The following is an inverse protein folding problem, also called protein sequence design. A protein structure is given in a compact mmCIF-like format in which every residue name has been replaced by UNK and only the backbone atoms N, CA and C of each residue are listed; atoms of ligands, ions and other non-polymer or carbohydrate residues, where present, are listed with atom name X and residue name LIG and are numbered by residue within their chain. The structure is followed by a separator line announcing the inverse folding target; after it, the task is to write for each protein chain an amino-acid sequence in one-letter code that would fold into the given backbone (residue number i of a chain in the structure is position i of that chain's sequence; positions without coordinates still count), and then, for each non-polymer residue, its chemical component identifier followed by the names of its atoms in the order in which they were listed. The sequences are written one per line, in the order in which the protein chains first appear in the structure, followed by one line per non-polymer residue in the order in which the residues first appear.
data_IF_836945101806
#
_entry.id   IF_836945101806
#
_cell.length_a   1.000
_cell.length_b   1.000
_cell.length_c   1.000
_cell.angle_alpha   90.00
_cell.angle_beta   90.00
_cell.angle_gamma   90.00
#
_symmetry.space_group_name_H-M   'P 1'
#
loop_
_entity.id
_entity.type
_entity.pdbx_description
1 polymer ?
#
# COMPACT_ATOMS: atom_id res chain seq x y z
N UNK A 1 26.22 12.05 -38.69
CA UNK A 1 27.01 10.67 -38.94
C UNK A 1 25.91 9.75 -38.02
N UNK A 2 25.14 9.11 -38.46
CA UNK A 2 24.09 8.36 -37.72
C UNK A 2 24.78 6.59 -38.62
N UNK A 3 24.60 5.77 -37.51
CA UNK A 3 25.28 4.48 -37.41
C UNK A 3 24.04 3.50 -36.98
N UNK A 4 23.18 2.98 -37.80
CA UNK A 4 21.88 1.58 -37.36
C UNK A 4 22.84 0.64 -37.18
N UNK A 5 21.86 0.15 -35.80
CA UNK A 5 22.38 -1.46 -35.89
C UNK A 5 20.59 -2.01 -35.64
N UNK A 6 20.85 -2.52 -37.10
CA UNK A 6 19.66 -3.93 -37.30
C UNK A 6 19.91 -4.66 -36.30
N UNK A 7 18.58 -4.61 -35.58
CA UNK A 7 17.87 -5.48 -34.40
C UNK A 7 17.14 -6.86 -35.75
N UNK A 8 17.31 -7.83 -36.11
CA UNK A 8 17.04 -8.82 -36.78
C UNK A 8 15.81 -9.72 -36.23
N UNK A 9 14.41 -9.13 -36.42
CA UNK A 9 13.90 -10.35 -35.36
C UNK A 9 13.65 -11.55 -36.31
N UNK A 10 14.02 -12.54 -35.60
CA UNK A 10 13.36 -14.12 -35.71
C UNK A 10 12.08 -14.61 -35.89
N UNK A 11 11.72 -14.45 -37.26
CA UNK A 11 9.74 -14.85 -37.24
C UNK A 11 10.11 -16.16 -36.77
N UNK A 12 9.44 -17.00 -35.40
CA UNK A 12 9.57 -18.26 -35.01
C UNK A 12 8.27 -18.84 -35.76
N UNK A 13 8.44 -20.15 -36.14
CA UNK A 13 7.66 -20.91 -36.95
C UNK A 13 6.66 -21.94 -36.07
N UNK A 14 5.25 -22.40 -36.81
CA UNK A 14 4.60 -22.59 -35.64
C UNK A 14 4.74 -24.22 -35.16
N UNK A 15 5.94 -24.45 -35.98
CA UNK A 15 6.32 -26.41 -35.79
C UNK A 15 7.29 -26.11 -34.80
N UNK A 16 8.06 -24.98 -34.24
CA UNK A 16 8.86 -24.94 -33.02
C UNK A 16 8.01 -25.33 -31.95
N UNK A 17 6.88 -24.30 -31.63
CA UNK A 17 6.02 -24.13 -30.37
C UNK A 17 5.24 -25.87 -30.30
N UNK A 18 5.33 -26.60 -31.34
CA UNK A 18 4.87 -28.05 -31.04
C UNK A 18 5.68 -28.66 -30.27
N UNK A 19 6.98 -28.51 -30.08
CA UNK A 19 8.07 -29.37 -29.48
C UNK A 19 8.31 -29.30 -28.34
N UNK A 20 7.64 -27.20 -28.05
CA UNK A 20 7.96 -27.13 -26.44
C UNK A 20 6.73 -27.58 -25.63
N UNK A 21 5.58 -28.36 -26.22
CA UNK A 21 4.69 -28.40 -25.46
C UNK A 21 4.29 -29.81 -25.48
N UNK A 22 5.39 -30.61 -25.85
CA UNK A 22 5.25 -32.27 -25.09
C UNK A 22 6.17 -32.87 -24.25
N UNK A 23 7.13 -31.93 -23.70
CA UNK A 23 7.60 -31.91 -22.41
C UNK A 23 7.45 -32.16 -21.56
N UNK A 24 5.76 -31.34 -20.75
CA UNK A 24 5.64 -31.16 -19.62
C UNK A 24 4.21 -32.02 -19.69
N UNK A 25 4.59 -33.17 -19.44
CA UNK A 25 3.20 -34.28 -18.71
C UNK A 25 4.08 -34.47 -17.54
N UNK A 26 3.84 -33.55 -16.13
CA UNK A 26 4.10 -34.13 -15.00
C UNK A 26 3.15 -32.31 -14.23
N UNK A 27 2.17 -32.85 -13.58
CA UNK A 27 1.40 -31.50 -12.74
C UNK A 27 2.14 -31.68 -11.28
N UNK A 28 3.05 -30.36 -11.23
CA UNK A 28 3.68 -30.53 -9.96
C UNK A 28 2.50 -30.62 -9.34
N UNK A 29 1.87 -31.42 -8.38
CA UNK A 29 1.44 -31.75 -7.10
C UNK A 29 1.55 -30.61 -6.69
N UNK A 30 0.08 -29.89 -6.50
CA UNK A 30 -0.26 -28.58 -5.90
C UNK A 30 0.65 -28.42 -4.30
N UNK A 31 1.53 -28.32 -4.14
CA UNK A 31 1.60 -27.77 -2.34
C UNK A 31 0.96 -26.73 -1.98
N UNK A 32 -0.46 -26.61 -1.63
CA UNK A 32 -1.00 -26.04 -1.44
C UNK A 32 -0.66 -25.09 0.02
N UNK A 33 0.07 -24.28 0.05
CA UNK A 33 0.70 -23.45 1.04
C UNK A 33 -0.19 -22.24 1.46
N UNK A 34 -1.00 -23.13 2.02
CA UNK A 34 -1.90 -21.82 2.77
C UNK A 34 -1.22 -20.43 3.88
N UNK A 35 -0.24 -19.61 2.86
CA UNK A 35 0.65 -18.85 3.65
C UNK A 35 -0.64 -17.91 3.92
N UNK A 36 -1.01 -18.02 4.76
CA UNK A 36 -1.56 -17.64 5.84
C UNK A 36 -1.03 -16.17 6.55
N UNK A 37 -0.30 -15.34 6.14
CA UNK A 37 0.59 -14.09 6.45
C UNK A 37 -0.70 -13.26 7.88
N UNK A 38 -0.66 -14.17 8.59
CA UNK A 38 -1.31 -13.06 10.01
C UNK A 38 -0.42 -11.77 10.06
N UNK A 39 -0.64 -10.43 9.57
CA UNK A 39 -0.73 -9.17 9.80
C UNK A 39 -1.46 -8.68 11.10
N UNK A 40 -0.83 -9.12 11.98
CA UNK A 40 -1.26 -8.74 13.19
C UNK A 40 -1.82 -6.80 13.15
N UNK A 41 -2.08 -5.84 13.28
CA UNK A 41 -2.19 -4.50 13.24
C UNK A 41 -2.40 -4.20 14.90
N UNK A 42 -2.32 -3.70 15.51
CA UNK A 42 -2.44 -3.18 16.91
C UNK A 42 -3.68 -1.84 15.96
N UNK A 43 -4.68 -1.69 16.92
CA UNK A 43 -5.49 -0.41 16.78
C UNK A 43 -5.14 0.71 17.91
N UNK A 44 -4.16 1.41 17.60
CA UNK A 44 -3.84 2.36 18.59
C UNK A 44 -4.88 3.11 18.60
N UNK A 45 -5.89 2.91 19.72
CA UNK A 45 -6.47 3.88 20.63
C UNK A 45 -6.88 5.58 20.26
N UNK A 46 -8.22 5.40 19.97
CA UNK A 46 -9.45 6.02 19.88
C UNK A 46 -10.42 5.96 20.41
N UNK A 47 -10.49 6.70 21.83
CA UNK A 47 -11.10 6.54 22.51
C UNK A 47 -12.69 6.02 22.69
N UNK A 48 -13.10 4.50 22.62
CA UNK A 48 -14.00 4.25 22.59
C UNK A 48 -13.89 2.92 23.14
N UNK A 49 -14.56 2.76 24.30
CA UNK A 49 -14.54 1.58 24.83
C UNK A 49 -15.56 0.17 24.26
N UNK A 50 -16.27 0.50 23.36
CA UNK A 50 -17.05 -0.60 22.40
C UNK A 50 -16.36 -1.07 21.25
N UNK A 51 -15.27 -0.94 21.07
CA UNK A 51 -14.04 -1.56 20.00
C UNK A 51 -14.00 -2.96 20.39
N UNK A 52 -15.11 -3.93 20.05
CA UNK A 52 -14.57 -5.36 20.64
C UNK A 52 -13.21 -5.74 20.29
N UNK A 53 -12.33 -6.15 21.21
CA UNK A 53 -10.87 -6.19 20.75
C UNK A 53 -10.12 -7.77 20.33
N UNK A 54 -11.17 -7.77 19.02
CA UNK A 54 -10.66 -8.71 17.89
C UNK A 54 -9.88 -8.37 16.92
N UNK A 55 -8.98 -9.61 16.00
CA UNK A 55 -8.63 -9.22 14.68
C UNK A 55 -9.26 -7.79 13.78
N UNK A 56 -9.08 -7.15 12.92
CA UNK A 56 -9.46 -6.54 12.31
C UNK A 56 -10.47 -7.32 11.40
N UNK A 57 -11.72 -6.85 10.69
CA UNK A 57 -12.51 -7.46 10.40
C UNK A 57 -11.92 -7.80 8.72
N UNK A 58 -10.84 -8.14 8.44
CA UNK A 58 -10.30 -8.31 7.46
C UNK A 58 -9.31 -9.19 7.48
N UNK A 59 -8.84 -10.01 6.45
CA UNK A 59 -7.61 -10.98 5.87
C UNK A 59 -7.44 -10.39 4.65
N UNK A 60 -5.65 -10.91 3.78
CA UNK A 60 -4.97 -10.96 2.88
C UNK A 60 -5.13 -12.26 2.11
N UNK A 61 -5.49 -12.07 1.33
CA UNK A 61 -5.67 -13.59 -0.12
C UNK A 61 -5.21 -12.88 -0.85
N UNK A 62 -4.99 -14.34 -1.79
CA UNK A 62 -5.08 -14.22 -3.08
C UNK A 62 -5.79 -14.26 -4.28
N UNK A 63 -5.89 -13.21 -5.14
CA UNK A 63 -7.13 -13.71 -6.23
C UNK A 63 -6.38 -14.14 -7.49
N UNK A 64 -7.43 -15.04 -8.27
CA UNK A 64 -6.56 -15.34 -9.34
C UNK A 64 -6.19 -14.75 -10.42
N UNK A 65 -6.87 -13.39 -10.26
CA UNK A 65 -6.43 -12.39 -11.58
C UNK A 65 -5.71 -11.33 -11.29
N UNK A 66 -5.66 -10.73 -9.65
CA UNK A 66 -5.02 -9.28 -9.45
C UNK A 66 -4.22 -9.46 -8.22
N UNK A 67 -3.67 -10.42 -8.30
CA UNK A 67 -2.65 -11.05 -7.26
C UNK A 67 -3.12 -10.79 -5.35
N UNK A 68 -3.20 -9.95 -4.64
CA UNK A 68 -3.48 -9.97 -3.44
C UNK A 68 -3.86 -8.92 -2.98
N UNK A 69 -5.37 -9.45 -2.52
CA UNK A 69 -6.45 -8.79 -1.67
C UNK A 69 -7.06 -8.85 -0.29
N UNK A 70 -8.14 -7.72 0.29
CA UNK A 70 -8.20 -7.51 1.17
C UNK A 70 -9.73 -8.08 1.12
N UNK A 71 -10.17 -9.15 2.62
CA UNK A 71 -11.44 -9.60 2.44
C UNK A 71 -12.10 -9.87 4.06
N UNK A 72 -13.20 -9.32 3.77
CA UNK A 72 -13.87 -9.01 4.82
C UNK A 72 -14.06 -10.43 5.78
N UNK A 73 -13.96 -10.77 6.88
CA UNK A 73 -13.80 -11.91 7.91
C UNK A 73 -15.28 -11.91 8.76
N UNK A 74 -15.93 -10.72 8.43
CA UNK A 74 -17.56 -10.86 8.41
C UNK A 74 -18.37 -9.78 8.03
N UNK A 75 -19.66 -9.97 8.62
CA UNK A 75 -20.71 -8.83 7.47
C UNK A 75 -20.09 -7.39 8.80
N UNK A 76 -19.78 -6.48 7.41
CA UNK A 76 -19.62 -5.26 8.26
C UNK A 76 -20.86 -4.17 7.69
N UNK A 77 -21.22 -3.76 9.09
CA UNK A 77 -22.44 -2.75 8.87
C UNK A 77 -21.87 -0.98 8.05
N UNK A 78 -22.96 -0.71 7.34
CA UNK A 78 -22.47 0.84 6.72
C UNK A 78 -22.26 1.74 7.96
N UNK A 79 -21.26 2.76 7.66
CA UNK A 79 -20.37 3.71 8.51
C UNK A 79 -19.70 3.08 9.69
N UNK A 80 -19.45 1.52 9.42
CA UNK A 80 -18.86 0.97 10.24
C UNK A 80 -16.77 1.28 9.96
N UNK A 81 -16.21 1.64 11.37
CA UNK A 81 -14.48 1.34 10.84
C UNK A 81 -14.18 0.12 10.88
N UNK A 82 -13.47 -0.24 9.82
CA UNK A 82 -12.95 -1.03 9.42
C UNK A 82 -11.43 -1.28 9.63
N UNK A 83 -10.62 -0.64 9.67
CA UNK A 83 -9.00 -0.44 10.08
C UNK A 83 -8.86 1.27 10.36
N UNK A 84 -7.66 1.04 10.50
CA UNK A 84 -6.88 2.50 10.58
C UNK A 84 -5.24 2.27 10.77
N UNK A 85 -4.55 3.26 9.86
CA UNK A 85 -3.09 2.83 9.44
C UNK A 85 -2.66 4.19 9.35
N UNK A 86 -1.15 4.39 10.46
CA UNK A 86 -0.77 5.64 10.29
C UNK A 86 0.53 5.45 9.17
N UNK A 87 0.27 6.02 8.45
CA UNK A 87 1.31 6.25 7.34
C UNK A 87 2.98 6.27 7.36
N UNK A 88 3.81 5.84 6.90
CA UNK A 88 4.74 5.69 7.34
C UNK A 88 5.89 6.96 7.07
N UNK A 89 5.30 7.73 6.04
CA UNK A 89 5.91 8.46 5.22
C UNK A 89 4.52 9.83 4.74
N UNK A 90 4.57 10.74 5.52
CA UNK A 90 3.83 11.55 4.80
C UNK A 90 4.53 13.15 4.05
N UNK A 91 4.00 13.24 2.92
CA UNK A 91 4.67 14.97 2.47
C UNK A 91 3.94 15.78 1.51
N UNK A 92 2.91 17.09 1.83
CA UNK A 92 2.25 17.72 1.50
C UNK A 92 2.52 17.50 -0.22
N UNK A 93 1.48 17.63 -0.86
CA UNK A 93 1.64 17.73 -2.67
C UNK A 93 2.21 19.27 -2.91
N UNK A 94 3.49 19.79 -4.18
CA UNK A 94 3.55 20.85 -4.36
C UNK A 94 2.76 22.06 -4.15
N UNK A 95 1.27 21.60 -4.56
CA UNK A 95 0.35 22.90 -4.92
C UNK A 95 -0.19 23.36 -3.35
N UNK A 96 0.07 22.44 -2.18
CA UNK A 96 -0.23 22.90 -0.63
C UNK A 96 0.66 22.72 -0.19
N UNK A 97 2.08 23.26 -0.07
CA UNK A 97 3.13 23.35 0.19
C UNK A 97 3.07 25.00 0.81
N UNK A 98 3.39 25.56 1.99
CA UNK A 98 2.63 26.11 3.17
C UNK A 98 1.47 26.72 3.31
N UNK A 99 0.53 25.87 3.23
CA UNK A 99 -0.73 25.55 3.26
C UNK A 99 -1.46 24.88 4.56
N UNK A 100 -0.67 23.67 4.57
CA UNK A 100 -0.66 22.35 5.38
C UNK A 100 0.25 22.50 6.39
N UNK A 101 0.24 22.32 7.51
CA UNK A 101 0.79 21.36 8.54
C UNK A 101 1.43 20.16 8.25
N UNK A 102 3.13 20.54 7.68
CA UNK A 102 3.85 18.88 7.27
C UNK A 102 3.86 17.86 8.23
N UNK A 103 3.32 17.79 9.32
CA UNK A 103 3.05 16.55 10.10
C UNK A 103 1.44 16.31 9.88
N UNK A 104 0.62 16.65 10.23
CA UNK A 104 -0.83 16.10 10.44
C UNK A 104 -1.81 16.91 9.70
N UNK A 105 -1.07 17.43 8.06
CA UNK A 105 -1.79 17.93 6.74
C UNK A 105 -3.16 18.98 7.25
N UNK A 106 -3.34 19.50 8.43
CA UNK A 106 -4.13 20.38 9.06
C UNK A 106 -4.32 21.47 8.12
N UNK A 107 -4.82 22.22 7.62
CA UNK A 107 -4.84 23.16 6.82
C UNK A 107 -4.43 24.39 7.69
N UNK A 108 -3.35 25.27 7.39
CA UNK A 108 -2.92 26.58 8.06
C UNK A 108 -4.04 27.83 7.86
N UNK A 109 -4.30 28.66 8.79
CA UNK A 109 -5.02 30.01 8.75
C UNK A 109 -4.21 30.90 8.23
N UNK A 110 -4.84 32.02 6.81
CA UNK A 110 -3.76 33.04 7.03
C UNK A 110 -3.07 33.97 7.87
N UNK A 111 -3.63 33.13 9.09
CA UNK A 111 -3.36 34.63 10.22
C UNK A 111 -2.18 34.06 10.89
N UNK A 112 -1.19 33.14 10.40
CA UNK A 112 -0.66 32.48 11.69
C UNK A 112 1.42 33.23 11.41
N UNK A 113 1.56 33.49 12.14
CA UNK A 113 3.16 34.27 12.84
C UNK A 113 3.81 33.41 13.23
N UNK A 114 3.34 32.35 12.77
CA UNK A 114 3.98 30.39 13.40
C UNK A 114 4.51 30.07 12.26
N UNK A 115 5.82 29.29 12.39
CA UNK A 115 6.21 28.12 11.16
C UNK A 115 5.36 27.93 10.26
N UNK A 116 6.05 28.31 8.77
CA UNK A 116 5.01 28.16 7.29
C UNK A 116 5.02 26.87 7.53
N UNK A 117 5.44 26.00 8.16
CA UNK A 117 5.40 24.32 7.72
C UNK A 117 4.41 23.49 9.46
N UNK A 118 4.26 24.95 10.62
CA UNK A 118 4.11 23.26 11.99
C UNK A 118 2.62 24.26 12.03
N UNK A 119 1.97 23.38 12.51
CA UNK A 119 0.87 23.99 13.35
C UNK A 119 1.10 24.22 15.05
N UNK A 120 1.73 23.89 15.40
CA UNK A 120 2.48 23.69 16.91
C UNK A 120 3.46 22.78 16.49
N UNK A 121 4.19 23.46 18.22
CA UNK A 121 5.38 22.74 18.58
C UNK A 121 5.48 21.33 18.38
N UNK A 122 4.39 20.49 19.46
CA UNK A 122 4.16 19.43 18.89
C UNK A 122 3.96 18.60 17.55
N UNK A 123 3.67 19.53 16.71
CA UNK A 123 3.56 19.01 15.28
C UNK A 123 4.96 18.95 14.62
N UNK A 124 6.08 20.13 15.01
CA UNK A 124 7.32 20.36 14.37
C UNK A 124 8.16 19.46 15.50
N UNK A 125 8.15 18.54 16.39
CA UNK A 125 8.97 17.58 16.77
C UNK A 125 8.49 16.55 16.81
N UNK A 126 7.07 15.91 16.61
CA UNK A 126 6.64 14.91 15.83
C UNK A 126 7.16 14.51 14.49
N UNK A 127 7.15 15.73 13.63
CA UNK A 127 8.04 15.16 12.17
C UNK A 127 8.97 14.70 12.39
N UNK A 128 10.16 14.80 13.46
CA UNK A 128 11.40 14.58 13.53
C UNK A 128 11.17 13.02 13.43
N UNK A 129 10.44 12.20 13.96
CA UNK A 129 10.43 11.19 14.07
C UNK A 129 9.81 10.34 13.00
N UNK A 130 9.29 10.55 12.53
CA UNK A 130 8.82 10.07 11.03
C UNK A 130 9.47 9.93 9.95
N UNK A 131 10.07 9.23 9.20
CA UNK A 131 11.26 9.23 8.31
C UNK A 131 10.78 10.15 7.09
N UNK A 132 11.28 11.04 7.04
CA UNK A 132 10.79 12.33 5.85
C UNK A 132 11.82 11.50 4.64
N UNK A 133 11.40 10.97 3.49
CA UNK A 133 12.09 10.85 2.10
C UNK A 133 12.79 12.71 2.08
N UNK A 134 13.71 12.79 2.50
CA UNK A 134 15.08 14.01 2.03
C UNK A 134 15.60 13.34 1.03
#
# INVERSE_FOLDING_TARGET
MFLDRAVTSRRWTSSELRRLRRRTLNPPVAASLSTTATYSTTAANVRNPAARSGPPPIRVALTESAGRGVFATRKIGTGELIHSAQPLVTYPSYSLLHKVCYYCLRKLGQESSRSYYFCSEDCRENSKKVLFCV
#
